data_IF_694286406835
#
_entry.id   IF_694286406835
#
_cell.length_a   1.000
_cell.length_b   1.000
_cell.length_c   1.000
_cell.angle_alpha   90.00
_cell.angle_beta   90.00
_cell.angle_gamma   90.00
#
_symmetry.space_group_name_H-M   'P 1'
#
loop_
_entity.id
_entity.type
_entity.pdbx_description
1 polymer ?
#
# COMPACT_ATOMS: atom_id res chain seq x y z
N UNK A 1 -34.23 -11.79 -6.53
CA UNK A 1 -32.73 -11.68 -4.98
C UNK A 1 -33.08 -9.94 -4.61
N UNK A 2 -33.21 -9.57 -3.41
CA UNK A 2 -33.58 -8.32 -2.76
C UNK A 2 -32.26 -7.42 -3.40
N UNK A 3 -32.40 -6.02 -4.25
CA UNK A 3 -31.57 -5.27 -4.14
C UNK A 3 -30.59 -4.62 -2.83
N UNK A 4 -29.06 -5.42 -2.71
CA UNK A 4 -28.58 -5.14 -2.32
C UNK A 4 -27.96 -3.27 -1.55
N UNK A 5 -28.85 -3.01 -0.72
CA UNK A 5 -28.48 -1.54 -1.20
C UNK A 5 -27.06 -1.02 0.23
N UNK A 6 -26.59 0.18 0.36
CA UNK A 6 -25.96 0.74 1.12
C UNK A 6 -26.35 0.92 2.20
N UNK A 7 -26.14 0.84 3.08
CA UNK A 7 -26.55 1.43 4.23
C UNK A 7 -26.39 2.86 4.51
N UNK A 8 -27.22 3.97 5.94
CA UNK A 8 -26.74 5.14 5.63
C UNK A 8 -25.28 5.82 5.82
N UNK A 9 -24.52 5.01 6.20
CA UNK A 9 -23.15 5.12 6.42
C UNK A 9 -22.33 5.60 5.33
N UNK A 10 -22.22 4.19 4.80
CA UNK A 10 -21.82 4.15 3.73
C UNK A 10 -22.49 4.92 2.32
N UNK A 11 -23.59 4.97 2.65
CA UNK A 11 -23.71 5.73 1.26
C UNK A 11 -23.44 7.48 1.75
N UNK A 12 -23.79 7.65 3.36
CA UNK A 12 -22.47 9.20 3.26
C UNK A 12 -21.84 9.31 2.87
N UNK A 13 -20.67 8.35 2.89
CA UNK A 13 -19.11 7.97 2.33
C UNK A 13 -18.93 8.20 0.91
N UNK A 14 -19.82 7.39 0.25
CA UNK A 14 -19.76 7.39 -1.02
C UNK A 14 -19.97 8.94 -1.59
N UNK A 15 -21.08 9.73 -0.67
CA UNK A 15 -21.52 11.19 -1.24
C UNK A 15 -20.64 11.72 -1.09
N UNK A 16 -19.49 11.76 0.17
CA UNK A 16 -18.23 12.37 0.17
C UNK A 16 -17.04 12.40 -0.63
N UNK A 17 -17.18 11.03 -0.75
CA UNK A 17 -16.00 10.69 -1.86
C UNK A 17 -16.62 11.87 -3.31
N UNK A 18 -18.55 11.25 -3.90
CA UNK A 18 -18.03 12.13 -5.13
C UNK A 18 -18.40 13.21 -4.95
N UNK A 19 -18.48 14.11 -3.80
CA UNK A 19 -17.78 16.00 -3.83
C UNK A 19 -16.82 16.24 -4.18
N UNK A 20 -15.51 15.59 -3.59
CA UNK A 20 -14.15 15.64 -4.23
C UNK A 20 -13.56 14.94 -5.36
N UNK A 21 -14.28 13.84 -5.51
CA UNK A 21 -13.60 13.03 -7.30
C UNK A 21 -14.33 14.04 -8.18
N UNK A 22 -13.03 14.41 -9.22
CA UNK A 22 -13.48 15.35 -10.26
C UNK A 22 -14.43 14.57 -11.30
N UNK A 23 -14.76 13.15 -11.21
CA UNK A 23 -15.75 12.10 -12.05
C UNK A 23 -16.94 11.77 -10.86
N UNK A 24 -17.36 10.99 -11.31
CA UNK A 24 -18.31 10.02 -10.46
C UNK A 24 -17.97 8.73 -10.19
N UNK A 25 -17.97 8.13 -9.11
CA UNK A 25 -17.78 7.39 -8.33
C UNK A 25 -18.94 6.42 -7.70
N UNK A 26 -18.91 5.29 -8.19
CA UNK A 26 -20.43 4.17 -8.34
C UNK A 26 -19.72 2.66 -7.41
N UNK A 27 -21.19 2.50 -6.88
CA UNK A 27 -20.61 1.54 -6.30
C UNK A 27 -21.65 0.01 -6.72
N UNK A 28 -20.81 -0.83 -7.12
CA UNK A 28 -21.80 -1.79 -8.01
C UNK A 28 -21.72 -3.15 -6.52
N UNK A 29 -22.19 -4.44 -7.05
CA UNK A 29 -22.22 -5.38 -6.49
C UNK A 29 -22.84 -6.19 -7.39
N UNK A 30 -22.12 -7.31 -7.32
CA UNK A 30 -21.97 -8.66 -8.01
C UNK A 30 -22.50 -9.84 -6.76
N UNK A 31 -23.26 -11.11 -6.92
CA UNK A 31 -23.81 -11.33 -6.60
C UNK A 31 -23.15 -13.17 -5.86
N UNK A 32 -21.74 -13.13 -5.70
CA UNK A 32 -21.33 -14.00 -5.06
C UNK A 32 -21.11 -13.52 -3.66
N UNK A 33 -21.32 -15.05 -2.36
CA UNK A 33 -21.13 -14.76 -1.03
C UNK A 33 -19.86 -16.31 -0.42
N UNK A 34 -18.81 -15.78 -0.38
CA UNK A 34 -17.78 -16.96 -0.16
C UNK A 34 -18.11 -17.26 1.92
N UNK A 35 -18.54 -16.13 2.84
CA UNK A 35 -19.01 -16.47 3.64
C UNK A 35 -17.83 -16.21 4.86
N UNK A 36 -16.71 -15.41 4.07
CA UNK A 36 -15.46 -15.33 4.87
C UNK A 36 -15.32 -14.05 4.44
N UNK A 37 -14.29 -13.13 5.37
CA UNK A 37 -13.85 -11.65 4.47
C UNK A 37 -12.44 -11.17 4.45
N UNK A 38 -12.18 -10.55 3.35
CA UNK A 38 -10.91 -10.48 2.86
C UNK A 38 -10.70 -9.22 2.01
N UNK A 39 -10.03 -8.36 1.65
CA UNK A 39 -9.12 -7.32 1.26
C UNK A 39 -9.16 -7.66 0.01
N UNK A 40 -9.12 -8.75 -1.41
CA UNK A 40 -9.49 -8.59 -2.10
C UNK A 40 -10.52 -8.64 -2.72
N UNK A 41 -11.81 -8.63 -2.24
CA UNK A 41 -13.20 -9.42 -2.30
C UNK A 41 -13.32 -7.58 -3.24
N UNK A 42 -12.99 -6.83 -3.55
CA UNK A 42 -13.24 -5.60 -4.50
C UNK A 42 -12.36 -5.64 -5.97
N UNK A 43 -13.51 -4.44 -6.71
CA UNK A 43 -12.62 -4.61 -8.15
C UNK A 43 -12.76 -2.75 -8.17
N UNK A 44 -11.88 -2.17 -8.62
CA UNK A 44 -12.13 -0.96 -9.03
C UNK A 44 -11.53 -1.08 -10.95
N UNK A 45 -12.97 -0.06 -11.32
CA UNK A 45 -12.82 -0.01 -12.61
C UNK A 45 -12.48 1.45 -13.29
N UNK A 46 -11.72 2.07 -14.10
CA UNK A 46 -11.88 3.59 -14.56
C UNK A 46 -12.41 3.11 -15.86
N UNK A 47 -13.69 4.41 -15.38
CA UNK A 47 -14.40 4.59 -16.48
C UNK A 47 -14.58 6.12 -17.32
N UNK A 48 -14.45 6.36 -18.75
CA UNK A 48 -15.22 7.64 -18.85
C UNK A 48 -15.61 8.52 -18.12
N UNK A 49 -14.69 9.67 -17.43
CA UNK A 49 -15.86 10.59 -16.46
C UNK A 49 -16.45 9.94 -15.12
N UNK A 50 -15.51 9.03 -14.86
CA UNK A 50 -16.01 8.17 -13.32
C UNK A 50 -14.90 6.84 -13.25
N UNK A 51 -15.50 6.20 -11.86
CA UNK A 51 -14.52 5.18 -11.57
C UNK A 51 -16.24 4.05 -10.97
N UNK A 52 -16.07 2.69 -11.05
CA UNK A 52 -16.81 2.23 -10.49
C UNK A 52 -16.10 1.19 -9.72
N UNK A 53 -16.65 0.85 -8.30
CA UNK A 53 -16.23 0.47 -7.25
C UNK A 53 -17.07 -1.04 -7.50
N UNK A 54 -16.89 -2.50 -8.03
CA UNK A 54 -17.32 -3.81 -7.44
C UNK A 54 -17.15 -4.17 -6.54
N UNK A 55 -18.25 -4.77 -5.78
CA UNK A 55 -18.09 -5.53 -4.75
C UNK A 55 -18.23 -6.91 -4.80
N UNK A 56 -16.94 -7.72 -4.93
CA UNK A 56 -17.19 -9.37 -6.25
C UNK A 56 -17.75 -10.29 -4.79
N UNK A 57 -17.70 -10.13 -3.27
CA UNK A 57 -18.20 -10.49 -2.58
C UNK A 57 -19.43 -10.05 -1.67
N UNK A 58 -20.30 -10.31 -1.53
CA UNK A 58 -21.74 -9.39 -0.59
C UNK A 58 -21.66 -10.27 0.52
N UNK A 59 -20.47 -10.95 1.28
CA UNK A 59 -21.00 -10.94 2.56
C UNK A 59 -20.93 -10.13 3.51
N UNK A 60 -20.14 -9.27 3.48
CA UNK A 60 -20.47 -8.07 4.37
C UNK A 60 -20.26 -6.54 3.45
N UNK A 61 -21.24 -6.42 2.44
CA UNK A 61 -21.24 -5.57 1.00
C UNK A 61 -20.70 -3.73 2.02
N UNK A 62 -21.37 -3.43 3.11
CA UNK A 62 -21.15 -2.15 3.14
C UNK A 62 -20.09 -2.22 3.91
N UNK A 63 -19.00 -3.32 4.93
CA UNK A 63 -17.50 -3.08 4.99
C UNK A 63 -17.10 -3.01 4.04
N UNK A 64 -16.74 -4.19 2.77
CA UNK A 64 -16.06 -3.96 2.04
C UNK A 64 -16.15 -2.63 0.90
N UNK A 65 -17.07 -2.08 1.29
CA UNK A 65 -17.95 -0.75 -0.10
C UNK A 65 -17.14 0.49 0.86
N UNK A 66 -16.97 0.71 1.89
CA UNK A 66 -16.66 1.24 2.83
C UNK A 66 -15.02 1.47 2.95
N UNK A 67 -14.56 0.23 2.66
CA UNK A 67 -12.82 -0.15 2.77
C UNK A 67 -12.41 0.49 1.88
N UNK A 68 -12.73 0.14 0.50
CA UNK A 68 -12.67 0.73 -0.59
C UNK A 68 -13.17 1.95 -1.30
N UNK A 69 -13.85 3.12 -0.57
CA UNK A 69 -14.06 4.44 -0.82
C UNK A 69 -13.01 5.00 0.57
N UNK A 70 -12.95 4.43 1.88
CA UNK A 70 -11.90 4.95 2.40
C UNK A 70 -10.14 5.27 1.74
N UNK A 71 -10.05 4.31 1.07
CA UNK A 71 -8.53 4.39 0.43
C UNK A 71 -9.24 5.09 -0.56
N UNK A 72 -10.08 5.62 -1.40
CA UNK A 72 -10.32 6.88 -1.97
C UNK A 72 -9.96 8.19 -1.74
N UNK A 73 -10.77 8.30 -0.20
CA UNK A 73 -10.51 9.48 0.42
C UNK A 73 -9.24 9.89 1.21
N UNK A 74 -8.64 8.84 1.36
CA UNK A 74 -6.93 9.03 1.79
C UNK A 74 -6.23 9.47 0.44
N UNK A 75 -6.28 8.84 -1.04
CA UNK A 75 -6.33 9.37 -2.16
C UNK A 75 -6.35 10.46 -2.30
N UNK A 76 -7.43 11.02 -2.40
CA UNK A 76 -7.85 12.69 -2.85
C UNK A 76 -7.28 13.58 -1.54
N UNK A 77 -7.59 12.68 -0.21
CA UNK A 77 -6.74 13.54 0.82
C UNK A 77 -5.00 14.00 0.83
N UNK A 78 -4.67 13.39 -0.51
CA UNK A 78 -3.53 13.53 -0.95
C UNK A 78 -1.92 13.09 0.00
N UNK A 79 -2.53 11.41 0.56
CA UNK A 79 -1.29 10.22 1.04
C UNK A 79 -0.79 9.95 0.13
N UNK A 80 0.06 9.86 0.61
CA UNK A 80 1.34 9.35 -0.53
C UNK A 80 0.87 7.97 -1.27
N UNK A 81 1.41 7.47 -2.54
CA UNK A 81 0.72 6.45 -3.69
C UNK A 81 2.21 5.60 -3.91
N UNK A 82 1.66 4.73 -3.90
CA UNK A 82 2.76 3.75 -4.65
C UNK A 82 2.53 3.63 -6.26
N UNK A 83 4.03 3.59 -7.09
CA UNK A 83 3.98 3.05 -8.54
C UNK A 83 5.24 2.02 -8.75
N UNK A 84 4.71 1.45 -9.58
CA UNK A 84 5.77 0.30 -10.24
C UNK A 84 6.17 1.05 -11.68
N UNK A 85 7.39 1.38 -11.65
CA UNK A 85 7.73 2.23 -13.12
C UNK A 85 9.00 1.35 -13.33
N UNK A 86 9.66 0.69 -12.11
CA UNK A 86 10.81 -0.41 -13.05
C UNK A 86 10.33 -1.69 -13.02
N UNK A 87 10.95 -2.52 -13.49
CA UNK A 87 11.19 -3.96 -13.62
C UNK A 87 12.14 -5.00 -13.38
N UNK A 88 12.11 -6.15 -13.19
CA UNK A 88 13.67 -7.25 -13.90
C UNK A 88 13.23 -7.67 -14.77
N UNK A 89 12.34 -7.49 -15.85
CA UNK A 89 12.31 -8.37 -17.48
C UNK A 89 11.97 -9.91 -17.09
N UNK A 90 11.44 -9.90 -15.50
CA UNK A 90 10.56 -11.20 -15.37
C UNK A 90 9.44 -11.01 -14.82
N UNK A 91 7.97 -11.38 -16.09
CA UNK A 91 6.95 -10.71 -15.31
C UNK A 91 6.46 -11.38 -14.08
N UNK A 92 6.37 -12.75 -14.02
CA UNK A 92 5.99 -13.27 -12.79
C UNK A 92 6.97 -12.77 -11.48
N UNK A 93 8.16 -12.30 -11.84
CA UNK A 93 8.21 -11.75 -10.37
C UNK A 93 8.01 -10.49 -10.46
N UNK A 94 7.90 -9.90 -11.25
CA UNK A 94 7.55 -8.12 -10.99
C UNK A 94 6.10 -8.27 -10.64
N UNK A 95 5.37 -9.15 -10.93
CA UNK A 95 4.07 -9.28 -10.09
C UNK A 95 3.85 -9.38 -8.71
N UNK A 96 4.85 -10.63 -8.07
CA UNK A 96 4.91 -11.06 -6.92
C UNK A 96 5.20 -9.86 -6.13
N UNK A 97 6.37 -9.61 -6.58
CA UNK A 97 7.12 -7.99 -5.95
C UNK A 97 5.82 -6.95 -5.72
N UNK A 98 5.31 -6.67 -7.03
CA UNK A 98 3.90 -5.60 -7.00
C UNK A 98 3.00 -5.90 -5.61
N UNK A 99 2.54 -7.25 -5.87
CA UNK A 99 1.36 -7.79 -4.94
C UNK A 99 2.05 -7.34 -3.54
N UNK A 100 2.77 -8.55 -3.18
CA UNK A 100 3.88 -7.65 -1.57
C UNK A 100 3.86 -6.50 -1.38
N UNK A 101 4.35 -6.02 -2.38
CA UNK A 101 4.66 -3.86 -2.22
C UNK A 101 3.05 -3.13 -1.83
N UNK A 102 2.11 -4.05 -2.52
CA UNK A 102 0.82 -3.17 -2.15
C UNK A 102 0.30 -4.04 -1.13
N UNK A 103 0.64 -5.15 -0.49
CA UNK A 103 0.04 -5.45 0.81
C UNK A 103 0.41 -4.54 1.69
N UNK A 104 2.28 -4.46 1.92
CA UNK A 104 2.97 -3.88 2.71
C UNK A 104 2.20 -2.30 3.05
N UNK A 105 2.06 -1.96 1.76
CA UNK A 105 1.27 -0.40 1.70
C UNK A 105 0.04 -0.42 2.52
N UNK A 106 -1.11 -1.32 2.00
CA UNK A 106 -1.98 -1.51 1.98
C UNK A 106 -2.22 -1.79 3.64
N UNK A 107 -1.53 -2.57 4.21
CA UNK A 107 -1.24 -2.56 6.16
C UNK A 107 -0.97 -1.30 6.66
N UNK A 108 -0.38 -0.26 6.17
CA UNK A 108 -0.04 1.04 6.86
C UNK A 108 -1.41 1.93 6.23
N UNK A 109 -1.80 1.70 5.50
CA UNK A 109 -3.19 2.47 5.17
C UNK A 109 -4.19 1.81 6.18
N UNK A 110 -4.42 0.74 6.33
CA UNK A 110 -5.04 0.22 7.67
C UNK A 110 -5.32 0.54 8.70
N UNK A 111 -4.26 0.49 9.12
CA UNK A 111 -4.28 1.49 10.06
C UNK A 111 -5.33 2.64 10.22
N UNK A 112 -5.31 3.70 9.48
CA UNK A 112 -6.60 4.51 9.35
C UNK A 112 -7.83 4.06 8.46
N UNK A 113 -7.91 3.37 7.81
CA UNK A 113 -9.06 2.81 7.34
C UNK A 113 -9.75 2.46 8.21
N UNK A 114 -9.29 1.37 8.96
CA UNK A 114 -9.58 0.61 10.33
C UNK A 114 -10.38 1.49 11.41
N UNK A 115 -9.57 2.19 11.65
CA UNK A 115 -9.85 3.18 12.43
C UNK A 115 -11.38 4.13 12.39
N UNK A 116 -11.42 4.63 11.12
CA UNK A 116 -12.53 5.26 10.70
C UNK A 116 -13.46 4.15 10.32
N UNK A 117 -13.55 3.23 9.80
CA UNK A 117 -14.76 2.05 10.02
C UNK A 117 -14.84 1.67 11.24
N UNK A 118 -14.30 1.64 12.39
CA UNK A 118 -14.77 0.73 13.81
C UNK A 118 -15.39 2.10 14.21
N UNK A 119 -15.03 3.63 14.04
CA UNK A 119 -15.61 4.80 14.23
C UNK A 119 -17.04 5.03 14.04
N UNK A 120 -17.49 4.31 12.58
CA UNK A 120 -18.52 4.25 12.44
C UNK A 120 -19.13 3.41 12.27
N UNK A 121 -18.72 2.12 13.26
CA UNK A 121 -19.65 0.92 13.76
C UNK A 121 -19.91 0.28 12.30
N UNK A 122 -18.68 -0.08 11.59
CA UNK A 122 -18.72 -0.57 10.16
C UNK A 122 -17.70 -1.93 10.05
N UNK A 123 -17.55 -2.13 11.09
CA UNK A 123 -16.66 -2.95 12.12
C UNK A 123 -17.38 -3.97 13.31
N UNK A 124 -17.99 -4.43 13.33
CA UNK A 124 -18.49 -5.72 14.63
C UNK A 124 -17.88 -6.63 14.65
N UNK A 125 -18.47 -7.67 16.17
CA UNK A 125 -18.09 -8.72 16.32
C UNK A 125 -18.14 -9.97 15.18
N UNK A 126 -19.05 -9.87 14.32
CA UNK A 126 -19.33 -10.13 13.34
C UNK A 126 -18.35 -10.10 12.18
N UNK A 127 -17.98 -8.88 11.77
CA UNK A 127 -16.68 -8.97 10.95
C UNK A 127 -16.07 -8.88 11.04
N UNK A 128 -15.39 -9.23 12.48
CA UNK A 128 -14.10 -10.01 13.11
C UNK A 128 -14.12 -11.17 13.08
N UNK A 129 -15.13 -11.83 13.69
CA UNK A 129 -14.98 -13.56 13.07
C UNK A 129 -15.46 -14.01 11.69
N UNK A 130 -15.58 -13.11 10.85
CA UNK A 130 -15.48 -13.20 9.13
C UNK A 130 -14.24 -12.84 9.14
N UNK A 131 -13.56 -12.13 9.43
CA UNK A 131 -12.02 -11.62 8.90
C UNK A 131 -10.89 -12.98 9.46
N UNK A 132 -11.31 -13.48 10.72
CA UNK A 132 -10.44 -14.51 11.15
C UNK A 132 -10.97 -15.67 10.09
N UNK A 133 -12.19 -16.26 9.81
CA UNK A 133 -12.02 -17.25 8.67
C UNK A 133 -11.84 -16.70 7.39
N UNK A 134 -11.40 -15.62 6.99
CA UNK A 134 -10.74 -14.92 5.90
C UNK A 134 -9.19 -15.61 5.53
N UNK A 135 -8.64 -15.37 6.83
CA UNK A 135 -7.21 -15.60 7.24
C UNK A 135 -7.30 -17.39 7.06
N UNK A 136 -8.23 -17.70 7.77
CA UNK A 136 -7.99 -19.80 7.71
C UNK A 136 -8.31 -19.95 6.63
N UNK A 137 -9.01 -19.31 5.38
CA UNK A 137 -8.97 -19.40 4.44
C UNK A 137 -7.64 -19.16 3.07
N UNK A 138 -7.16 -18.28 3.86
CA UNK A 138 -5.88 -17.52 2.96
C UNK A 138 -5.02 -18.30 3.20
N UNK A 139 -4.29 -18.63 4.44
CA UNK A 139 -3.18 -19.32 4.78
C UNK A 139 -3.53 -20.54 5.51
N UNK A 140 -2.46 -21.67 4.97
CA UNK A 140 -2.64 -22.91 6.07
C UNK A 140 -1.81 -22.52 7.71
N UNK A 141 -1.77 -23.53 8.22
CA UNK A 141 -1.48 -23.65 9.53
C UNK A 141 0.33 -23.71 9.55
N UNK A 142 1.39 -23.34 10.11
CA UNK A 142 2.57 -23.28 10.28
C UNK A 142 2.76 -24.71 10.84
N UNK A 143 4.00 -25.39 10.05
CA UNK A 143 4.45 -26.36 10.44
C UNK A 143 5.59 -26.95 11.23
N UNK A 144 6.05 -27.00 11.94
CA UNK A 144 7.49 -27.49 12.51
C UNK A 144 8.86 -27.32 11.64
N UNK A 145 8.87 -27.47 9.94
CA UNK A 145 9.84 -26.61 9.15
C UNK A 145 8.84 -25.92 8.67
N UNK A 146 10.25 -25.16 8.04
CA UNK A 146 9.75 -23.69 7.00
C UNK A 146 9.76 -24.14 5.97
N UNK A 147 9.01 -23.44 5.33
CA UNK A 147 8.27 -23.26 4.03
C UNK A 147 8.17 -22.04 3.15
N UNK A 148 7.68 -21.98 2.15
CA UNK A 148 7.69 -20.51 1.26
C UNK A 148 6.41 -19.99 1.50
N UNK A 149 5.64 -20.44 2.03
CA UNK A 149 4.18 -19.42 2.70
C UNK A 149 4.72 -18.50 3.77
N UNK A 150 5.68 -18.96 4.76
CA UNK A 150 5.59 -18.27 5.99
C UNK A 150 6.12 -16.34 5.80
N UNK A 151 6.10 -15.81 4.40
CA UNK A 151 6.30 -14.60 3.94
C UNK A 151 4.50 -14.04 3.53
N UNK A 152 3.63 -15.01 3.32
CA UNK A 152 2.29 -14.78 2.89
C UNK A 152 1.56 -14.66 4.50
N UNK A 153 1.85 -15.98 4.94
CA UNK A 153 1.60 -15.75 7.12
C UNK A 153 2.18 -14.51 7.53
N UNK A 154 3.17 -14.28 7.23
CA UNK A 154 3.56 -12.91 7.89
C UNK A 154 2.84 -11.54 7.63
N UNK A 155 2.57 -11.54 6.10
CA UNK A 155 1.77 -10.30 5.46
C UNK A 155 0.26 -10.23 6.11
N UNK A 156 -0.41 -11.46 6.42
CA UNK A 156 -1.45 -11.52 6.64
C UNK A 156 -1.65 -11.54 8.10
N UNK A 157 -1.26 -12.02 9.10
CA UNK A 157 -0.64 -12.20 10.61
C UNK A 157 -0.90 -10.45 10.95
N UNK A 158 0.13 -9.52 9.73
CA UNK A 158 0.70 -8.48 10.48
C UNK A 158 -0.57 -7.89 10.05
N UNK A 159 -1.26 -7.55 9.18
CA UNK A 159 -3.01 -6.94 8.83
C UNK A 159 -3.71 -7.60 9.36
N UNK A 160 -3.79 -8.51 9.85
CA UNK A 160 -4.63 -8.81 11.24
C UNK A 160 -4.34 -8.44 12.25
N UNK A 161 -3.28 -7.77 13.26
CA UNK A 161 -2.78 -7.10 13.89
C UNK A 161 -3.25 -5.53 14.09
N UNK A 162 -3.27 -5.11 12.78
CA UNK A 162 -3.62 -3.84 12.91
C UNK A 162 -5.17 -3.76 12.56
N UNK A 163 -6.05 -4.81 11.86
CA UNK A 163 -7.18 -4.86 11.65
C UNK A 163 -8.08 -5.24 13.07
N UNK A 164 -7.25 -6.07 14.37
CA UNK A 164 -8.18 -5.86 15.28
C UNK A 164 -7.69 -5.55 16.44
N UNK A 165 -5.86 -4.65 16.22
CA UNK A 165 -6.26 -3.52 17.27
C UNK A 165 -5.78 -4.05 18.57
N UNK A 166 -6.42 -3.32 19.17
CA UNK A 166 -7.08 -3.18 20.75
C UNK A 166 -7.86 -4.95 20.97
N UNK A 167 -8.55 -4.89 19.87
CA UNK A 167 -9.63 -6.24 19.79
C UNK A 167 -8.17 -7.52 19.59
N UNK A 168 -7.57 -7.53 19.46
CA UNK A 168 -6.61 -8.73 19.15
C UNK A 168 -6.53 -9.86 19.87
N UNK A 169 -6.89 -9.63 21.57
CA UNK A 169 -6.74 -10.34 22.12
C UNK A 169 -7.94 -11.90 22.04
N UNK A 170 -8.77 -11.16 21.69
CA UNK A 170 -10.30 -12.33 20.90
C UNK A 170 -9.63 -13.07 20.12
N UNK A 171 -9.00 -12.82 19.56
CA UNK A 171 -8.05 -14.00 18.57
C UNK A 171 -6.35 -14.40 19.20
N UNK A 172 -6.21 -14.03 19.84
CA UNK A 172 -4.89 -14.70 20.29
C UNK A 172 -4.40 -15.72 19.96
N UNK A 173 -5.47 -16.44 21.03
CA UNK A 173 -5.08 -18.14 21.28
C UNK A 173 -5.25 -18.47 19.87
N UNK A 174 -6.00 -18.92 19.01
CA UNK A 174 -6.29 -19.35 17.95
C UNK A 174 -5.51 -19.13 17.21
N UNK A 175 -4.82 -17.74 16.56
CA UNK A 175 -3.49 -17.41 15.92
C UNK A 175 -2.11 -18.03 16.38
N UNK A 176 -1.91 -17.97 17.56
CA UNK A 176 -0.62 -17.93 18.44
C UNK A 176 -0.99 -19.65 18.44
N UNK A 177 -1.88 -20.37 18.34
CA UNK A 177 -1.45 -21.82 18.34
C UNK A 177 -1.52 -22.34 16.90
N UNK A 178 -1.79 -21.42 15.50
CA UNK A 178 -1.87 -21.56 14.14
C UNK A 178 -0.53 -21.20 13.48
N UNK A 179 -0.27 -20.00 13.99
CA UNK A 179 1.19 -19.34 13.22
C UNK A 179 1.78 -18.60 14.34
N UNK A 180 2.68 -19.27 14.61
CA UNK A 180 3.30 -18.83 15.91
C UNK A 180 4.37 -17.92 15.23
N UNK A 181 5.24 -18.56 14.30
CA UNK A 181 6.68 -18.04 13.94
C UNK A 181 6.00 -16.84 13.49
N UNK A 182 5.20 -16.64 12.53
CA UNK A 182 4.58 -15.42 11.82
C UNK A 182 3.48 -14.63 13.00
N UNK A 183 3.37 -14.44 14.22
CA UNK A 183 2.82 -13.84 14.77
C UNK A 183 3.84 -13.25 15.55
N UNK A 184 5.07 -13.95 16.18
CA UNK A 184 6.21 -13.37 16.70
C UNK A 184 6.87 -11.84 15.89
N UNK A 185 7.04 -12.28 14.31
CA UNK A 185 7.43 -11.33 13.81
C UNK A 185 6.35 -10.20 13.38
N UNK A 186 5.19 -10.65 13.13
CA UNK A 186 4.67 -9.44 12.67
C UNK A 186 4.60 -8.60 14.16
N UNK A 187 3.83 -9.22 15.10
CA UNK A 187 4.32 -8.53 16.37
C UNK A 187 5.21 -7.54 16.28
N UNK A 188 6.26 -7.73 16.39
CA UNK A 188 7.50 -6.85 15.93
C UNK A 188 7.69 -5.70 15.38
N UNK A 189 7.45 -6.15 14.15
CA UNK A 189 6.69 -5.32 12.80
C UNK A 189 5.74 -4.05 13.25
N UNK A 190 4.82 -4.79 14.11
CA UNK A 190 3.39 -3.91 14.45
C UNK A 190 3.76 -3.32 15.58
N UNK A 191 4.74 -3.22 16.36
CA UNK A 191 4.98 -2.33 17.59
C UNK A 191 5.56 -0.82 16.82
N UNK A 192 6.67 -1.40 15.93
CA UNK A 192 6.91 -0.13 15.07
C UNK A 192 6.09 0.77 14.47
N UNK A 193 5.22 -0.12 14.10
CA UNK A 193 4.08 0.21 13.21
C UNK A 193 3.57 1.08 13.65
N UNK A 194 2.37 1.12 15.32
CA UNK A 194 1.65 1.72 16.34
C UNK A 194 2.39 2.76 17.09
N UNK A 195 3.69 2.69 17.03
CA UNK A 195 4.90 3.84 17.73
C UNK A 195 4.23 4.80 17.89
N UNK A 196 3.86 5.66 16.49
CA UNK A 196 3.65 7.29 16.11
C UNK A 196 2.42 6.90 15.47
N UNK A 197 1.41 7.87 15.92
CA UNK A 197 0.03 7.94 15.29
C UNK A 197 0.03 8.42 13.77
N UNK A 198 -0.91 8.16 13.12
CA UNK A 198 -0.44 8.56 11.39
C UNK A 198 -1.60 9.75 11.00
N UNK A 199 -1.31 10.95 11.44
CA UNK A 199 -2.07 11.74 11.22
C UNK A 199 -1.99 12.62 10.18
N UNK A 200 -0.90 12.75 9.51
CA UNK A 200 -0.66 13.27 8.12
C UNK A 200 -0.08 12.42 7.25
N UNK A 201 -0.01 12.76 5.55
CA UNK A 201 0.17 12.16 4.40
C UNK A 201 2.10 11.96 5.18
N UNK A 202 2.82 13.02 5.50
CA UNK A 202 3.52 13.22 5.87
C UNK A 202 4.26 11.74 6.89
N UNK A 203 3.42 11.43 8.13
CA UNK A 203 3.86 10.35 8.86
C UNK A 203 3.34 9.09 8.09
N UNK A 204 2.30 9.07 6.92
CA UNK A 204 1.87 7.94 6.79
C UNK A 204 3.35 7.29 5.88
N UNK A 205 3.82 8.53 4.85
CA UNK A 205 5.02 7.88 4.13
C UNK A 205 6.29 7.66 4.94
N UNK A 206 6.45 7.99 6.19
CA UNK A 206 7.14 7.22 6.75
C UNK A 206 7.38 6.06 7.39
N UNK A 207 6.18 6.05 7.60
CA UNK A 207 5.90 4.84 8.14
C UNK A 207 5.70 3.84 7.16
N UNK A 208 5.10 3.66 5.78
CA UNK A 208 5.76 2.89 4.89
C UNK A 208 7.01 2.53 4.49
N UNK A 209 7.58 3.58 4.43
CA UNK A 209 9.32 3.51 4.20
C UNK A 209 9.83 2.21 5.64
N UNK A 210 9.53 2.92 6.85
CA UNK A 210 10.10 1.83 7.96
C UNK A 210 9.35 0.95 7.67
N UNK A 211 8.26 0.64 7.41
CA UNK A 211 7.50 -1.12 7.41
C UNK A 211 8.18 -1.79 6.06
N UNK A 212 8.89 -0.93 4.58
CA UNK A 212 9.63 -1.71 3.69
C UNK A 212 10.76 -2.11 4.19
N UNK A 213 11.07 -1.63 4.33
CA UNK A 213 12.81 -1.75 5.27
C UNK A 213 12.84 -3.21 6.15
N UNK A 214 11.77 -2.70 7.46
CA UNK A 214 11.83 -4.01 8.57
C UNK A 214 11.27 -5.17 8.23
N UNK A 215 10.40 -5.08 6.75
CA UNK A 215 9.97 -6.58 6.26
C UNK A 215 11.52 -7.60 5.61
N UNK A 216 11.98 -6.32 4.61
CA UNK A 216 13.57 -6.92 4.40
C UNK A 216 14.14 -7.45 5.22
N UNK A 217 14.67 -6.68 6.18
CA UNK A 217 15.02 -7.38 7.48
C UNK A 217 14.92 -8.58 8.08
N UNK A 218 13.42 -8.51 8.30
CA UNK A 218 12.58 -9.86 8.95
C UNK A 218 12.85 -11.04 7.42
N UNK A 219 12.48 -11.04 6.28
CA UNK A 219 12.81 -11.64 5.50
C UNK A 219 14.25 -12.39 5.09
N UNK A 220 15.17 -11.75 5.29
CA UNK A 220 16.39 -11.69 5.78
C UNK A 220 17.61 -12.51 6.72
N UNK A 221 16.40 -12.22 7.97
CA UNK A 221 16.69 -12.87 9.14
C UNK A 221 15.82 -14.46 8.83
N UNK A 222 15.17 -14.66 8.07
CA UNK A 222 14.55 -15.76 7.74
C UNK A 222 15.35 -16.69 6.77
N UNK A 223 16.37 -16.14 5.93
CA UNK A 223 17.34 -16.61 5.13
C UNK A 223 16.58 -16.51 4.00
N UNK A 224 15.37 -15.53 3.66
CA UNK A 224 14.07 -15.33 2.50
C UNK A 224 15.19 -14.30 1.68
N UNK A 225 15.00 -13.78 0.51
CA UNK A 225 15.15 -12.86 -0.59
C UNK A 225 14.45 -11.99 0.30
N UNK A 226 15.43 -10.36 0.02
CA UNK A 226 14.44 -9.09 0.75
C UNK A 226 13.70 -9.10 -0.36
N UNK A 227 12.75 -8.16 -0.89
CA UNK A 227 12.02 -7.60 -1.67
C UNK A 227 12.50 -6.31 -2.44
N UNK A 228 12.77 -5.47 -1.89
CA UNK A 228 14.36 -4.53 -2.11
C UNK A 228 12.86 -3.34 -2.73
N UNK A 229 11.66 -3.35 -2.03
CA UNK A 229 10.79 -2.41 -2.33
C UNK A 229 10.92 -0.62 -1.87
N UNK A 230 12.34 -0.64 -1.36
CA UNK A 230 12.85 0.92 -1.51
C UNK A 230 13.35 1.29 -2.69
N UNK A 231 13.61 0.58 -3.88
CA UNK A 231 14.17 0.50 -4.83
C UNK A 231 13.29 0.38 -5.91
N UNK A 232 12.69 -1.22 -6.04
CA UNK A 232 11.22 -1.56 -6.51
C UNK A 232 10.29 -0.82 -7.20
N UNK A 233 10.12 -0.57 -5.68
CA UNK A 233 8.44 0.54 -5.58
C UNK A 233 8.95 2.36 -5.71
N UNK A 234 8.22 2.47 -6.43
CA UNK A 234 8.52 4.19 -6.33
C UNK A 234 7.63 4.91 -5.73
N UNK A 235 7.54 5.56 -4.45
CA UNK A 235 7.07 6.21 -3.60
C UNK A 235 6.56 7.82 -3.21
N UNK A 236 5.31 8.71 -3.77
CA UNK A 236 5.27 9.71 -4.07
C UNK A 236 5.81 10.21 -2.46
N UNK A 237 6.40 11.66 -3.11
CA UNK A 237 7.14 12.34 -1.83
C UNK A 237 6.18 13.48 -1.38
N UNK A 238 6.46 13.51 -0.08
CA UNK A 238 5.84 14.70 1.04
C UNK A 238 6.47 15.60 1.04
N UNK A 239 6.81 17.23 -0.27
CA UNK A 239 7.41 17.89 0.17
C UNK A 239 7.03 19.01 1.05
N UNK A 240 7.59 20.04 1.71
CA UNK A 240 7.64 21.67 1.85
C UNK A 240 7.51 22.67 0.62
N UNK A 241 6.95 22.89 0.05
CA UNK A 241 7.11 24.27 -0.70
C UNK A 241 9.01 25.12 -0.60
N UNK A 242 9.71 24.44 0.36
CA UNK A 242 11.11 24.86 1.09
C UNK A 242 11.77 23.61 0.17
N UNK A 243 11.36 22.74 0.59
CA UNK A 243 11.90 21.37 -0.41
C UNK A 243 11.65 21.48 -1.98
N UNK A 244 10.61 21.90 -2.05
CA UNK A 244 10.49 21.85 -3.53
C UNK A 244 11.31 23.07 -4.39
N UNK A 245 11.92 23.83 -3.52
CA UNK A 245 13.24 24.84 -4.46
C UNK A 245 14.13 24.35 -4.31
N UNK A 246 14.48 23.53 -3.07
CA UNK A 246 16.17 23.11 -3.27
C UNK A 246 16.49 22.06 -4.39
N UNK A 247 17.84 22.17 -4.73
CA UNK A 247 17.89 21.24 -5.89
C UNK A 247 17.90 19.83 -5.55
N UNK A 248 17.69 19.42 -6.94
CA UNK A 248 17.44 17.39 -6.74
C UNK A 248 18.62 17.13 -6.07
N UNK A 249 20.22 17.46 -6.18
CA UNK A 249 21.14 17.26 -5.59
C UNK A 249 21.09 17.43 -4.11
N UNK A 250 20.47 18.02 -3.34
CA UNK A 250 20.07 18.39 -1.84
C UNK A 250 19.28 16.90 -1.80
N UNK A 251 18.21 16.87 -2.07
CA UNK A 251 17.36 16.37 -1.73
C UNK A 251 17.47 14.60 -2.10
N UNK A 252 18.24 14.39 -2.84
CA UNK A 252 17.95 12.93 -3.87
C UNK A 252 19.33 12.37 -4.32
N UNK A 253 19.70 11.45 -4.35
CA UNK A 253 20.91 10.50 -5.25
C UNK A 253 20.75 9.61 -5.84
N UNK A 254 20.37 10.04 -7.60
CA UNK A 254 20.33 9.08 -8.54
C UNK A 254 21.23 7.69 -8.57
N UNK A 255 20.62 6.71 -8.46
CA UNK A 255 21.42 5.28 -8.70
C UNK A 255 20.95 4.89 -9.74
N UNK A 256 22.05 3.73 -9.90
CA UNK A 256 22.11 2.64 -11.19
C UNK A 256 20.90 1.57 -10.96
N UNK A 257 20.04 1.45 -11.20
CA UNK A 257 19.37 0.13 -10.70
C UNK A 257 19.28 -0.79 -11.92
N UNK A 258 19.77 -1.85 -11.15
CA UNK A 258 19.80 -3.35 -11.65
C UNK A 258 18.07 -3.21 -13.14
N UNK A 259 17.48 -2.89 -12.72
CA UNK A 259 16.12 -2.81 -13.40
C UNK A 259 15.82 -1.82 -14.72
N UNK A 260 15.00 -2.41 -15.52
CA UNK A 260 14.72 -1.51 -16.30
C UNK A 260 13.53 -0.54 -16.30
N UNK A 261 13.56 0.51 -16.98
CA UNK A 261 12.00 1.25 -17.23
C UNK A 261 11.05 0.46 -17.75
N UNK A 262 9.89 -0.04 -17.39
CA UNK A 262 8.94 -0.44 -17.71
C UNK A 262 8.35 0.19 -18.94
N UNK A 263 8.25 1.61 -19.12
CA UNK A 263 8.17 2.29 -19.92
C UNK A 263 8.82 1.87 -21.37
N UNK A 264 10.13 1.89 -20.77
CA UNK A 264 10.84 2.27 -22.12
C UNK A 264 11.49 0.90 -22.21
N UNK A 265 11.70 0.29 -21.82
CA UNK A 265 12.50 -0.87 -21.35
C UNK A 265 14.52 -0.82 -21.48
N UNK A 266 14.18 0.56 -20.96
CA UNK A 266 15.87 0.80 -21.15
C UNK A 266 16.05 1.24 -19.88
N UNK A 267 17.95 1.05 -19.72
CA UNK A 267 18.13 0.69 -18.08
C UNK A 267 18.11 1.97 -17.12
N UNK A 268 17.10 1.59 -16.28
CA UNK A 268 16.76 2.42 -15.02
C UNK A 268 17.32 3.19 -14.18
N UNK A 269 17.36 4.65 -13.60
CA UNK A 269 17.98 4.91 -12.74
C UNK A 269 16.96 5.43 -11.75
N UNK A 270 17.21 5.44 -10.75
CA UNK A 270 16.13 5.87 -9.34
C UNK A 270 16.40 7.04 -8.98
N UNK A 271 15.85 7.81 -8.27
CA UNK A 271 16.06 8.71 -7.40
C UNK A 271 15.58 8.51 -6.00
N UNK A 272 16.81 7.77 -5.23
CA UNK A 272 16.54 7.66 -4.06
C UNK A 272 16.53 9.09 -2.90
N UNK A 273 15.69 9.08 -2.14
CA UNK A 273 15.79 10.24 -1.17
C UNK A 273 16.60 10.34 -0.29
N UNK A 274 17.91 11.37 0.23
CA UNK A 274 18.65 11.13 0.88
C UNK A 274 18.48 10.51 2.32
N UNK A 275 17.51 11.00 2.43
CA UNK A 275 17.09 10.93 4.27
C UNK A 275 16.92 9.22 4.73
N UNK A 276 15.63 8.75 3.37
CA UNK A 276 15.18 7.30 3.97
C UNK A 276 15.78 5.90 2.87
N UNK A 277 16.17 6.43 1.96
CA UNK A 277 16.80 6.13 0.55
C UNK A 277 15.42 5.41 -0.08
N UNK A 278 14.11 6.10 0.22
CA UNK A 278 13.54 5.13 -0.64
C UNK A 278 13.31 6.02 -2.27
N UNK A 279 13.02 5.17 -3.23
CA UNK A 279 12.87 5.15 -4.68
C UNK A 279 11.58 6.19 -4.80
N UNK A 280 11.95 7.47 -5.32
CA UNK A 280 10.67 8.81 -5.51
C UNK A 280 10.53 9.04 -6.64
N UNK A 281 11.01 8.53 -7.52
CA UNK A 281 10.88 8.58 -9.29
C UNK A 281 12.17 7.66 -10.30
N UNK A 282 11.48 7.85 -11.58
CA UNK A 282 12.61 7.05 -12.08
C UNK A 282 12.87 7.93 -13.42
N UNK A 283 14.10 7.18 -13.84
CA UNK A 283 15.15 8.46 -14.63
C UNK A 283 15.49 7.60 -15.90
N UNK A 284 15.10 7.61 -17.38
CA UNK A 284 15.67 6.51 -18.25
C UNK A 284 16.50 7.98 -18.91
N UNK A 285 17.70 8.06 -19.26
CA UNK A 285 18.56 8.92 -19.85
C UNK A 285 18.94 8.83 -21.39
N UNK A 286 19.22 9.74 -21.73
CA UNK A 286 19.24 9.52 -23.34
C UNK A 286 20.28 8.68 -23.99
N UNK A 287 20.27 8.13 -24.98
CA UNK A 287 21.67 6.82 -24.74
C UNK A 287 22.87 7.76 -25.70
N UNK A 288 23.15 8.79 -26.23
CA UNK A 288 23.90 9.72 -26.71
C UNK A 288 24.68 10.52 -25.89
N UNK A 289 23.83 11.79 -24.63
CA UNK A 289 24.29 12.27 -23.81
C UNK A 289 24.43 12.15 -22.48
N UNK A 290 24.05 10.71 -21.71
CA UNK A 290 23.91 10.04 -20.16
C UNK A 290 24.81 11.71 -19.25
N UNK A 291 25.92 11.81 -19.47
CA UNK A 291 26.26 12.88 -18.52
C UNK A 291 25.75 14.39 -18.40
N UNK A 292 25.67 14.95 -19.64
CA UNK A 292 24.78 15.72 -20.04
C UNK A 292 23.55 15.86 -18.87
N UNK A 293 22.58 14.73 -19.26
CA UNK A 293 21.37 14.91 -18.80
C UNK A 293 21.75 14.35 -17.22
N UNK A 294 22.77 13.98 -16.68
CA UNK A 294 22.63 13.94 -14.96
C UNK A 294 22.85 15.26 -14.30
N UNK A 295 24.02 15.91 -15.18
CA UNK A 295 24.59 17.32 -14.72
C UNK A 295 23.05 17.86 -14.74
N UNK A 296 22.16 18.35 -15.86
CA UNK A 296 21.48 19.09 -15.53
C UNK A 296 20.00 18.22 -14.75
N UNK A 297 19.67 17.37 -14.95
CA UNK A 297 18.55 17.17 -13.81
C UNK A 297 19.17 16.74 -12.18
N UNK A 298 20.80 17.10 -11.93
CA UNK A 298 21.10 17.37 -10.83
C UNK A 298 21.19 18.96 -10.69
N UNK A 299 21.05 19.70 -11.14
CA UNK A 299 20.57 21.57 -11.22
C UNK A 299 19.29 21.48 -11.01
N UNK A 300 18.55 20.89 -11.28
CA UNK A 300 17.09 21.43 -11.29
C UNK A 300 16.77 21.61 -10.36
N UNK A 301 15.71 22.30 -9.69
CA UNK A 301 14.58 21.87 -8.58
C UNK A 301 14.02 20.89 -8.66
N UNK A 302 13.52 20.33 -7.54
CA UNK A 302 12.98 19.10 -7.02
C UNK A 302 11.62 19.49 -7.71
N UNK A 303 11.31 20.64 -8.07
CA UNK A 303 9.98 20.86 -8.62
C UNK A 303 10.21 21.12 -10.06
N UNK A 304 11.06 21.36 -10.59
CA UNK A 304 10.93 21.36 -12.12
C UNK A 304 11.14 19.81 -12.09
N UNK A 305 12.00 19.19 -12.00
CA UNK A 305 12.51 17.48 -11.70
C UNK A 305 11.64 17.39 -12.04
N UNK A 306 9.97 17.33 -11.08
CA UNK A 306 8.88 16.38 -10.72
C UNK A 306 7.81 16.55 -11.85
N UNK A 307 7.90 17.78 -11.99
CA UNK A 307 7.53 18.27 -13.39
C UNK A 307 7.63 17.60 -14.94
N UNK A 308 8.76 17.65 -15.10
CA UNK A 308 9.70 17.12 -16.32
C UNK A 308 9.47 15.39 -16.37
N UNK A 309 9.56 14.72 -15.13
CA UNK A 309 9.02 13.57 -15.15
C UNK A 309 7.57 13.17 -14.64
N UNK A 310 6.72 13.87 -14.59
CA UNK A 310 5.13 13.39 -14.77
C UNK A 310 5.04 13.12 -13.08
N UNK A 311 5.82 12.64 -12.31
CA UNK A 311 6.22 12.59 -11.30
C UNK A 311 4.95 13.23 -9.89
N UNK A 312 3.64 12.74 -9.77
CA UNK A 312 2.78 13.20 -8.67
C UNK A 312 3.40 13.09 -7.19
N UNK A 313 3.65 14.44 -6.57
CA UNK A 313 3.93 14.55 -5.37
C UNK A 313 2.66 15.27 -4.44
N UNK A 314 2.87 15.35 -2.98
CA UNK A 314 2.01 15.63 -1.75
C UNK A 314 2.86 17.23 -1.66
N UNK A 315 2.45 18.45 -0.97
CA UNK A 315 2.46 19.65 -1.19
C UNK A 315 2.53 19.85 0.42
N UNK A 316 3.01 19.27 1.71
CA UNK A 316 2.33 19.90 3.06
C UNK A 316 2.16 20.96 3.68
N UNK A 317 1.68 21.33 4.12
CA UNK A 317 1.20 22.96 4.35
C UNK A 317 1.67 23.00 5.65
#
# INVERSE_FOLDING_TARGET
MAEIKLNDTTQSLLDQVNKIYPGTVLVHFDDRQAGYLRHDQAKQEALPGGLVITITDITAPNYTASHELLHLLMLMSGFPQIFFNVSFGEEKLDEQLMIMATDLYDIAMHIVVVSEQRKHQLIDEQIEDLYLKGIDTTISEESKQDDDERTLRLLTILDALVFYGDQFERVADHIQKRYPKALKAAQGLYQDLIEKPIDSPFAMRRTITKLFKQFDDQLTSWGLPALHNTEFTTLSSVLSERQLRLEVRQMFEIFHSEMIDRQSGEKAYIGLNRNDRQNSFVLTPPKDDSIGFFKEIYGKSVKELFEVVKMPYIVRK
#
